data_IF_516622927320
#
_entry.id   IF_516622927320
#
_cell.length_a   1.000
_cell.length_b   1.000
_cell.length_c   1.000
_cell.angle_alpha   90.00
_cell.angle_beta   90.00
_cell.angle_gamma   90.00
#
_symmetry.space_group_name_H-M   'P 1'
#
loop_
_entity.id
_entity.type
_entity.pdbx_description
1 polymer ?
#
# COMPACT_ATOMS: atom_id res chain seq x y z
N UNK A 1 -5.60 11.63 2.49
CA UNK A 1 -5.78 12.30 2.05
C UNK A 1 -5.23 12.57 0.50
N UNK A 2 -4.83 14.06 -0.04
CA UNK A 2 -4.79 14.14 -1.19
C UNK A 2 -3.38 13.48 -1.00
N UNK A 3 -2.50 12.66 -1.85
CA UNK A 3 -1.05 12.33 -1.80
C UNK A 3 -0.70 11.33 -1.49
N UNK A 4 -1.54 10.49 -0.53
CA UNK A 4 -1.06 9.12 0.00
C UNK A 4 -0.90 8.42 -1.10
N UNK A 5 -1.64 8.43 -2.09
CA UNK A 5 -0.92 7.34 -3.13
C UNK A 5 1.00 7.53 -3.55
N UNK A 6 1.02 8.80 -3.79
CA UNK A 6 2.14 8.87 -4.11
C UNK A 6 3.45 8.83 -2.86
N UNK A 7 2.65 9.33 -1.74
CA UNK A 7 3.90 8.82 -0.55
C UNK A 7 3.93 6.82 -0.08
N UNK A 8 2.67 6.19 -0.71
CA UNK A 8 2.89 4.72 -0.53
C UNK A 8 3.59 4.35 -2.02
N UNK A 9 3.48 4.38 -3.05
CA UNK A 9 3.87 4.09 -4.13
C UNK A 9 5.96 4.95 -3.66
N UNK A 10 6.19 5.55 -3.24
CA UNK A 10 7.61 6.10 -2.62
C UNK A 10 7.89 4.93 -1.97
N UNK A 11 7.15 4.78 -1.15
CA UNK A 11 7.94 3.79 0.28
C UNK A 11 8.03 2.50 -0.25
N UNK A 12 7.21 1.74 -1.08
CA UNK A 12 7.79 0.85 -1.60
C UNK A 12 8.43 0.61 -2.99
N UNK A 13 9.11 1.60 -3.23
CA UNK A 13 10.08 1.54 -4.41
C UNK A 13 11.42 1.98 -3.73
N UNK A 14 11.28 2.57 -2.36
CA UNK A 14 12.48 3.05 -1.04
C UNK A 14 12.57 1.54 -0.68
N UNK A 15 11.60 0.36 -0.13
CA UNK A 15 12.02 -1.04 -0.22
C UNK A 15 12.25 -1.74 -1.22
N UNK A 16 12.73 -1.28 -2.12
CA UNK A 16 13.76 -2.25 -3.63
C UNK A 16 12.29 -2.91 -4.00
N UNK A 17 11.41 -2.85 -4.00
CA UNK A 17 9.93 -3.77 -4.47
C UNK A 17 9.46 -2.90 -6.05
N UNK A 18 9.24 -3.70 -7.01
CA UNK A 18 8.18 -3.01 -8.06
C UNK A 18 7.09 -3.26 -7.92
N UNK A 19 6.04 -2.10 -8.60
CA UNK A 19 4.58 -2.25 -8.61
C UNK A 19 4.61 -2.51 -9.97
N UNK A 20 3.66 -3.60 -9.92
CA UNK A 20 3.05 -4.46 -11.48
C UNK A 20 1.40 -4.02 -11.95
N UNK A 21 0.72 -3.80 -10.52
CA UNK A 21 -0.39 -2.97 -10.28
C UNK A 21 -0.63 -2.12 -9.51
N UNK A 22 -1.95 -1.44 -9.47
CA UNK A 22 -2.65 -0.46 -8.67
C UNK A 22 -3.60 -0.06 -9.23
N UNK A 23 -4.73 -0.51 -7.75
CA UNK A 23 -6.03 -0.48 -7.83
C UNK A 23 -6.11 0.70 -6.76
N UNK A 24 -7.12 1.68 -7.40
CA UNK A 24 -7.49 2.55 -5.92
C UNK A 24 -8.99 2.12 -5.88
N UNK A 25 -9.70 2.10 -5.22
CA UNK A 25 -11.33 2.42 -4.66
C UNK A 25 -11.64 3.24 -3.99
N UNK A 26 -13.10 3.80 -4.32
CA UNK A 26 -12.99 4.52 -3.30
C UNK A 26 -14.59 3.71 -2.68
N UNK A 27 -15.00 3.48 -1.52
CA UNK A 27 -15.61 2.68 -1.01
C UNK A 27 -17.20 4.21 -0.47
N UNK A 28 -18.06 4.39 -1.16
CA UNK A 28 -18.88 5.32 -1.06
C UNK A 28 -20.17 4.00 0.18
N UNK A 29 -19.70 4.55 1.46
CA UNK A 29 -20.59 4.11 2.56
C UNK A 29 -21.82 5.44 3.06
N UNK A 30 -23.13 4.95 3.41
CA UNK A 30 -23.87 5.76 3.70
C UNK A 30 -23.35 6.44 5.10
N UNK A 31 -22.30 5.65 5.66
CA UNK A 31 -21.79 6.72 6.95
C UNK A 31 -20.90 7.37 6.34
N UNK A 32 -20.63 8.61 6.95
CA UNK A 32 -19.67 9.75 6.77
C UNK A 32 -18.39 9.09 6.36
N UNK A 33 -17.80 7.83 6.63
CA UNK A 33 -16.38 7.52 6.30
C UNK A 33 -16.21 7.28 4.85
N UNK A 34 -15.47 8.50 4.12
CA UNK A 34 -15.08 8.13 2.89
C UNK A 34 -13.83 7.36 2.96
N UNK A 35 -13.68 5.75 2.90
CA UNK A 35 -12.54 5.17 2.99
C UNK A 35 -12.10 4.27 1.29
N UNK A 36 -10.51 4.47 1.69
CA UNK A 36 -10.03 4.79 0.27
C UNK A 36 -9.21 3.36 0.32
N UNK A 37 -9.31 2.47 -0.13
CA UNK A 37 -8.58 1.45 -0.64
C UNK A 37 -7.80 1.41 -1.18
N UNK A 38 -6.52 1.02 -1.13
CA UNK A 38 -5.46 0.76 -2.07
C UNK A 38 -4.85 -0.69 -2.27
N UNK A 39 -4.82 -1.14 -3.31
CA UNK A 39 -4.34 -2.37 -3.52
C UNK A 39 -3.19 -2.88 -4.64
N UNK A 40 -2.06 -3.16 -4.36
CA UNK A 40 -0.84 -3.08 -5.11
C UNK A 40 -0.38 -4.57 -5.20
N UNK A 41 -0.33 -4.76 -6.44
CA UNK A 41 0.32 -5.76 -6.86
C UNK A 41 2.16 -5.74 -6.84
N UNK A 42 2.64 -6.27 -6.25
CA UNK A 42 4.21 -6.12 -6.31
C UNK A 42 4.61 -7.44 -6.29
N UNK A 43 5.97 -7.00 -6.93
CA UNK A 43 7.14 -7.90 -7.16
C UNK A 43 8.24 -7.90 -5.84
N UNK A 44 8.60 -8.81 -5.35
CA UNK A 44 8.84 -8.98 -4.10
C UNK A 44 10.48 -10.47 -4.14
N UNK A 45 11.88 -10.29 -3.53
CA UNK A 45 12.49 -11.19 -3.25
C UNK A 45 12.64 -12.23 -2.73
N UNK A 46 10.50 -12.84 -2.08
CA UNK A 46 10.67 -13.74 -1.30
C UNK A 46 9.93 -13.07 -0.06
N UNK A 47 9.56 -13.56 0.95
CA UNK A 47 9.01 -13.62 2.05
C UNK A 47 9.60 -12.31 3.15
N UNK A 48 10.64 -12.68 3.00
CA UNK A 48 11.65 -11.39 4.05
C UNK A 48 11.53 -10.60 3.15
N UNK A 49 11.44 -9.93 1.85
CA UNK A 49 11.38 -9.08 1.47
C UNK A 49 10.24 -8.48 1.37
N UNK A 50 8.78 -9.06 1.67
CA UNK A 50 7.37 -8.70 1.73
C UNK A 50 7.13 -7.89 3.19
N UNK A 51 7.89 -8.72 3.72
CA UNK A 51 8.22 -8.13 5.63
C UNK A 51 8.81 -6.79 5.87
N UNK A 52 9.94 -6.73 5.05
CA UNK A 52 10.68 -5.35 4.85
C UNK A 52 9.43 -4.29 4.64
N UNK A 53 8.71 -4.65 3.16
CA UNK A 53 8.13 -3.53 2.34
C UNK A 53 7.06 -3.37 3.80
N UNK A 54 6.04 -4.10 4.39
CA UNK A 54 4.99 -3.94 4.85
C UNK A 54 5.68 -3.06 6.44
N UNK A 55 6.05 -3.56 6.79
CA UNK A 55 7.18 -2.93 7.55
C UNK A 55 7.71 -1.55 7.35
N UNK A 56 8.22 -1.13 6.06
CA UNK A 56 8.27 0.28 6.05
C UNK A 56 6.81 0.93 5.39
N UNK A 57 5.68 0.66 5.19
CA UNK A 57 4.65 0.91 5.31
C UNK A 57 3.36 1.67 6.02
N UNK A 58 4.17 0.30 7.09
CA UNK A 58 3.37 0.58 8.89
C UNK A 58 4.53 2.10 9.49
N UNK A 59 5.86 1.53 9.21
CA UNK A 59 6.47 3.20 9.85
C UNK A 59 6.27 3.89 9.46
N UNK A 60 5.60 4.41 8.08
CA UNK A 60 5.43 5.12 7.11
C UNK A 60 3.77 5.89 7.57
N UNK A 61 3.07 5.18 8.14
CA UNK A 61 1.77 5.47 8.77
C UNK A 61 0.92 5.01 8.56
N UNK A 62 0.94 3.60 7.01
CA UNK A 62 -0.24 3.35 6.42
C UNK A 62 -0.51 1.62 7.06
N UNK A 63 -1.62 1.23 7.49
CA UNK A 63 -2.11 0.00 7.69
C UNK A 63 -1.98 -0.16 6.30
N UNK A 64 -1.05 -2.15 6.30
CA UNK A 64 -0.41 -2.50 5.29
C UNK A 64 -0.73 -4.12 5.87
N UNK A 65 -1.24 -4.76 5.05
CA UNK A 65 -1.24 -6.68 5.34
C UNK A 65 -0.96 -6.80 3.87
N UNK A 66 -0.30 -8.22 3.81
CA UNK A 66 -0.39 -8.94 2.55
C UNK A 66 -1.77 -9.64 2.47
N UNK A 67 -2.40 -9.67 1.35
CA UNK A 67 -3.50 -10.33 0.93
C UNK A 67 -3.10 -11.47 0.55
N UNK A 68 -4.10 -12.63 0.73
CA UNK A 68 -3.48 -14.19 1.13
C UNK A 68 -4.28 -14.96 0.04
#
# INVERSE_FOLDING_TARGET
VPGSLARITTTVAEAGANIDEVHHQRAFTTLAAQNVEIELVVQTRGREHIAAVLAALQAAGFQAEEQK
#
